data_IF_195864980981
#
_entry.id   IF_195864980981
#
_cell.length_a   1.000
_cell.length_b   1.000
_cell.length_c   1.000
_cell.angle_alpha   90.00
_cell.angle_beta   90.00
_cell.angle_gamma   90.00
#
_symmetry.space_group_name_H-M   'P 1'
#
loop_
_entity.id
_entity.type
_entity.pdbx_description
1 polymer ?
#
# COMPACT_ATOMS: atom_id res chain seq x y z
N UNK A 1 -15.50 -13.10 4.86
CA UNK A 1 -15.20 -11.88 3.66
C UNK A 1 -14.49 -12.23 2.84
N UNK A 2 -15.14 -12.19 1.59
CA UNK A 2 -14.43 -12.55 0.15
C UNK A 2 -14.15 -10.83 -0.11
N UNK A 3 -12.63 -10.53 -0.50
CA UNK A 3 -11.84 -9.53 -0.63
C UNK A 3 -11.32 -9.53 -1.48
N UNK A 4 -11.89 -8.10 -2.91
CA UNK A 4 -10.73 -7.96 -4.14
C UNK A 4 -10.35 -6.58 -3.79
N UNK A 5 -8.93 -7.01 -4.43
CA UNK A 5 -7.69 -5.76 -4.31
C UNK A 5 -7.36 -5.27 -5.51
N UNK A 6 -7.22 -4.22 -5.68
CA UNK A 6 -7.13 -2.91 -6.95
C UNK A 6 -6.06 -2.50 -6.58
N UNK A 7 -5.07 -2.64 -7.68
CA UNK A 7 -3.68 -1.69 -7.75
C UNK A 7 -4.80 -0.75 -8.90
N UNK A 8 -4.60 0.06 -8.79
CA UNK A 8 -5.07 1.24 -9.56
C UNK A 8 -4.24 1.45 -10.67
N UNK A 9 -3.33 1.65 -9.87
CA UNK A 9 -1.84 2.41 -11.18
C UNK A 9 -0.98 1.00 -11.55
N UNK A 10 -0.99 -0.11 -11.51
CA UNK A 10 -0.52 -1.15 -12.01
C UNK A 10 0.85 -0.93 -12.50
N UNK A 11 2.10 0.03 -11.45
CA UNK A 11 2.64 0.64 -12.22
C UNK A 11 4.23 -0.40 -11.71
N UNK A 12 4.20 -1.57 -12.47
CA UNK A 12 5.84 -2.32 -12.62
C UNK A 12 6.70 -2.38 -11.04
N UNK A 13 5.46 -1.70 -9.98
CA UNK A 13 6.23 -1.86 -8.16
C UNK A 13 5.01 -2.10 -7.28
N UNK A 14 5.19 -3.17 -6.89
CA UNK A 14 4.58 -3.39 -5.11
C UNK A 14 3.76 -2.75 -4.73
N UNK A 15 2.50 -2.21 -4.52
CA UNK A 15 1.90 -1.58 -4.01
C UNK A 15 1.86 -1.94 -2.15
N UNK A 16 2.66 -1.27 -1.53
CA UNK A 16 2.80 -1.22 0.08
C UNK A 16 1.49 -1.33 1.02
N UNK A 17 0.44 -0.50 0.06
CA UNK A 17 -0.49 -0.29 1.41
C UNK A 17 -0.97 -1.45 0.90
N UNK A 18 -1.23 -2.32 -0.37
CA UNK A 18 -2.07 -3.36 -0.45
C UNK A 18 -1.76 -4.78 -0.43
N UNK A 19 -0.40 -4.53 0.25
CA UNK A 19 0.55 -6.10 0.88
C UNK A 19 0.03 -5.67 1.97
N UNK A 20 0.06 -4.68 2.90
CA UNK A 20 -0.24 -4.50 4.14
C UNK A 20 -1.75 -5.18 4.55
N UNK A 21 -2.76 -4.42 3.67
CA UNK A 21 -4.22 -4.96 4.21
C UNK A 21 -4.37 -6.08 3.79
N UNK A 22 -3.80 -6.80 2.66
CA UNK A 22 -4.12 -8.39 2.28
C UNK A 22 -3.58 -9.00 3.44
N UNK A 23 -2.02 -8.58 3.76
CA UNK A 23 -1.60 -9.40 4.98
C UNK A 23 -2.70 -9.44 6.16
N UNK A 24 -3.13 -8.25 6.64
CA UNK A 24 -3.93 -8.07 8.24
C UNK A 24 -5.04 -8.71 7.94
N UNK A 25 -5.99 -8.61 6.40
CA UNK A 25 -7.24 -9.41 6.48
C UNK A 25 -7.29 -11.14 6.15
N UNK A 26 -5.70 -11.78 5.34
CA UNK A 26 -5.99 -12.63 5.71
C UNK A 26 -5.07 -13.31 7.13
N UNK A 27 -4.60 -12.93 8.08
CA UNK A 27 -4.61 -12.70 9.04
C UNK A 27 -5.95 -13.01 9.92
N UNK A 28 -6.88 -12.54 9.43
CA UNK A 28 -7.83 -12.67 10.00
C UNK A 28 -8.85 -13.84 9.59
N UNK A 29 -8.09 -14.41 8.62
CA UNK A 29 -9.11 -15.87 8.38
C UNK A 29 -9.91 -15.38 6.98
N UNK A 30 -9.86 -13.73 6.04
CA UNK A 30 -10.26 -13.73 5.02
C UNK A 30 -9.70 -13.97 3.93
N UNK A 31 -10.58 -14.09 2.90
CA UNK A 31 -10.17 -14.60 1.15
C UNK A 31 -9.57 -13.36 0.97
N UNK A 32 -8.49 -13.06 0.51
CA UNK A 32 -8.03 -11.79 -0.42
C UNK A 32 -7.44 -12.27 -1.57
N UNK A 33 -7.60 -11.86 -2.80
CA UNK A 33 -7.55 -11.76 -4.03
C UNK A 33 -7.72 -10.25 -4.73
N UNK A 34 -6.76 -10.47 -6.21
CA UNK A 34 -7.02 -9.52 -7.47
C UNK A 34 -8.47 -9.83 -7.51
N UNK A 35 -9.38 -8.24 -7.68
CA UNK A 35 -10.68 -7.98 -8.37
C UNK A 35 -10.28 -8.17 -9.75
N UNK A 36 -11.37 -9.38 -9.83
CA UNK A 36 -11.34 -10.04 -11.29
C UNK A 36 -13.67 -9.47 -11.35
N UNK A 37 -13.83 -9.26 -12.77
CA UNK A 37 -15.05 -8.96 -13.08
C UNK A 37 -16.33 -9.84 -12.79
N UNK A 38 -15.57 -11.67 -12.66
CA UNK A 38 -16.68 -12.20 -12.54
C UNK A 38 -16.76 -12.47 -11.05
N UNK A 39 -16.16 -11.86 -10.20
CA UNK A 39 -15.96 -12.13 -8.82
C UNK A 39 -16.89 -11.36 -7.97
N UNK A 40 -17.48 -12.37 -7.33
CA UNK A 40 -18.39 -10.85 -5.94
C UNK A 40 -17.36 -11.01 -5.00
N UNK A 41 -17.69 -9.60 -4.28
CA UNK A 41 -17.12 -9.39 -2.78
C UNK A 41 -17.52 -9.13 -1.74
N UNK A 42 -17.35 -9.16 -0.52
CA UNK A 42 -18.07 -8.39 0.39
C UNK A 42 -17.77 -6.87 0.57
N UNK A 43 -16.01 -6.82 0.19
CA UNK A 43 -15.06 -5.77 -0.28
C UNK A 43 -14.28 -5.26 -0.99
N UNK A 44 -14.21 -4.09 -2.15
CA UNK A 44 -12.80 -3.69 -2.60
C UNK A 44 -12.21 -3.04 -1.83
N UNK A 45 -10.95 -3.90 -1.66
CA UNK A 45 -10.12 -1.86 -1.62
C UNK A 45 -8.70 -1.59 -2.65
N UNK A 46 -8.81 -0.48 -2.86
CA UNK A 46 -8.04 0.16 -4.12
C UNK A 46 -7.34 0.90 -3.31
N UNK A 47 -6.15 1.05 -4.26
CA UNK A 47 -5.32 1.35 -3.49
C UNK A 47 -4.54 2.62 -4.93
N UNK A 48 -4.40 3.38 -4.93
CA UNK A 48 -4.00 4.77 -5.72
C UNK A 48 -3.09 5.65 -5.08
N UNK A 49 -1.73 5.99 -6.07
CA UNK A 49 -0.40 6.74 -5.62
C UNK A 49 -0.38 8.05 -6.28
N UNK A 50 -0.81 7.66 -7.57
CA UNK A 50 -0.61 8.71 -9.04
C UNK A 50 -1.72 9.58 -8.89
N UNK A 51 -2.25 11.07 -9.06
CA UNK A 51 -3.03 11.64 -9.53
C UNK A 51 -3.62 11.67 -11.02
N UNK A 52 -2.41 11.31 -11.70
CA UNK A 52 -2.90 11.56 -13.00
C UNK A 52 -3.08 10.15 -14.52
N UNK A 53 -2.98 8.93 -13.16
CA UNK A 53 -3.34 8.22 -13.87
C UNK A 53 -5.06 7.67 -13.87
N UNK A 54 -5.38 7.26 -15.07
CA UNK A 54 -6.85 6.80 -15.00
C UNK A 54 -7.33 6.15 -13.84
N UNK A 55 -8.56 6.04 -13.21
CA UNK A 55 -9.13 5.68 -12.17
C UNK A 55 -9.76 3.68 -13.05
N UNK A 56 -9.89 3.15 -12.13
CA UNK A 56 -10.27 1.77 -11.97
C UNK A 56 -12.23 2.37 -12.74
N UNK A 57 -12.23 1.24 -13.71
CA UNK A 57 -13.79 1.22 -13.58
C UNK A 57 -14.74 0.39 -13.02
N UNK A 58 -14.86 0.68 -11.80
CA UNK A 58 -15.80 -0.01 -10.70
C UNK A 58 -16.73 -0.71 -10.95
N UNK A 59 -17.55 -0.35 -12.26
CA UNK A 59 -19.04 -0.76 -12.55
C UNK A 59 -18.61 -2.16 -13.17
N UNK A 60 -17.79 -2.68 -13.38
CA UNK A 60 -17.15 -4.19 -13.84
C UNK A 60 -17.16 -5.27 -12.82
N UNK A 61 -16.90 -4.50 -11.56
CA UNK A 61 -17.24 -5.69 -10.27
C UNK A 61 -18.47 -5.92 -9.33
N UNK A 62 -19.11 -6.65 -8.98
CA UNK A 62 -19.80 -7.22 -8.02
C UNK A 62 -19.30 -7.15 -6.71
N UNK A 63 -19.55 -5.92 -6.06
CA UNK A 63 -18.94 -5.78 -4.51
C UNK A 63 -20.19 -4.83 -3.65
N UNK A 64 -20.09 -5.19 -2.28
CA UNK A 64 -21.06 -4.57 -1.46
C UNK A 64 -20.22 -3.32 -0.71
N UNK A 65 -19.05 -3.49 -0.64
CA UNK A 65 -18.20 -1.91 -0.32
C UNK A 65 -17.12 -2.17 -1.46
N UNK A 66 -16.85 -0.45 -1.86
CA UNK A 66 -15.87 0.04 -2.49
C UNK A 66 -14.62 0.92 -1.63
N UNK A 67 -13.72 0.61 -0.61
CA UNK A 67 -12.91 1.52 -0.03
C UNK A 67 -11.87 1.73 -1.31
N UNK A 68 -11.62 3.09 -1.36
CA UNK A 68 -10.74 3.42 -2.35
C UNK A 68 -9.75 4.40 -1.27
N UNK A 69 -8.47 4.51 -1.38
CA UNK A 69 -7.42 4.82 -0.74
C UNK A 69 -5.76 5.00 -1.18
N UNK A 70 -5.07 5.88 -0.60
CA UNK A 70 -3.90 6.26 -1.55
C UNK A 70 -4.06 8.01 -2.03
N UNK A 71 -2.79 8.31 -2.02
CA UNK A 71 -2.32 10.14 -2.39
C UNK A 71 -3.15 10.00 -3.58
N UNK A 72 -3.37 9.67 -4.88
CA UNK A 72 -4.43 10.03 -6.12
C UNK A 72 -5.53 9.92 -5.72
N UNK A 73 -6.03 9.58 -4.74
CA UNK A 73 -7.41 10.31 -4.41
C UNK A 73 -7.77 11.07 -3.44
N UNK A 74 -7.30 10.58 -2.17
CA UNK A 74 -7.01 11.51 -1.22
C UNK A 74 -5.85 11.53 -0.03
N UNK A 75 -4.78 12.51 -0.42
CA UNK A 75 -3.64 13.27 0.43
C UNK A 75 -3.47 12.81 1.88
N UNK A 76 -4.84 13.36 2.74
CA UNK A 76 -5.23 12.74 4.34
C UNK A 76 -5.24 11.53 4.41
N UNK A 77 -5.80 10.73 3.93
CA UNK A 77 -5.95 9.49 3.63
C UNK A 77 -4.69 8.64 4.26
N UNK A 78 -5.31 7.53 5.51
CA UNK A 78 -4.83 6.48 6.12
C UNK A 78 -5.33 5.93 6.07
N UNK A 79 -4.51 4.36 6.06
CA UNK A 79 -4.88 3.02 6.33
C UNK A 79 -5.08 2.96 8.11
N UNK A 80 -6.24 2.03 8.08
CA UNK A 80 -6.62 2.00 9.39
C UNK A 80 -5.15 1.86 10.35
N UNK A 81 -5.49 2.07 11.49
CA UNK A 81 -4.51 2.01 12.92
C UNK A 81 -3.99 0.69 12.69
N UNK A 82 -4.87 -0.66 12.83
CA UNK A 82 -4.45 -1.76 13.01
C UNK A 82 -3.89 -2.38 12.13
N UNK A 83 -3.94 -1.62 10.85
CA UNK A 83 -3.14 -2.12 9.62
C UNK A 83 -1.72 -1.05 9.45
N UNK A 84 -1.76 -0.01 9.81
CA UNK A 84 -0.73 0.81 9.36
C UNK A 84 0.34 0.56 10.62
N UNK A 85 -0.19 0.02 12.24
CA UNK A 85 0.90 -0.32 12.60
C UNK A 85 1.13 -2.17 13.02
N UNK A 86 0.93 -2.41 12.28
CA UNK A 86 0.81 -4.22 11.78
C UNK A 86 2.39 -4.15 11.25
N UNK A 87 3.45 -4.92 11.39
CA UNK A 87 4.49 -5.42 10.76
C UNK A 87 4.16 -6.48 9.84
N UNK A 88 2.74 -7.15 9.11
CA UNK A 88 2.91 -8.05 8.36
C UNK A 88 2.79 -8.04 6.70
N UNK A 89 3.56 -8.44 6.20
CA UNK A 89 3.34 -7.96 4.48
C UNK A 89 3.25 -9.47 3.75
N UNK A 90 2.32 -8.98 2.85
CA UNK A 90 2.00 -10.09 1.73
C UNK A 90 2.51 -9.92 0.64
N UNK A 91 3.32 -10.65 0.39
CA UNK A 91 4.13 -10.80 -1.15
C UNK A 91 3.61 -11.54 -1.77
N UNK A 92 2.96 -12.78 -1.14
CA UNK A 92 1.96 -13.29 -2.47
C UNK A 92 1.43 -12.60 -3.70
N UNK A 93 0.45 -11.54 -3.15
CA UNK A 93 -0.01 -10.75 -4.12
C UNK A 93 0.59 -10.40 -5.53
N UNK A 94 2.27 -10.22 -5.42
CA UNK A 94 2.93 -9.75 -6.14
C UNK A 94 4.69 -10.79 -6.25
N UNK A 95 3.95 -11.58 -6.20
CA UNK A 95 5.08 -12.85 -6.41
C UNK A 95 6.06 -12.77 -7.76
N UNK A 96 6.64 -11.78 -8.35
CA UNK A 96 7.19 -11.61 -9.31
C UNK A 96 8.50 -10.45 -9.05
N UNK A 97 8.02 -10.17 -7.68
CA UNK A 97 9.40 -9.19 -7.20
C UNK A 97 10.00 -9.85 -5.96
N UNK A 98 10.83 -10.76 -6.48
CA UNK A 98 12.12 -11.64 -5.53
C UNK A 98 12.73 -10.63 -4.56
N UNK A 99 12.46 -9.05 -3.74
CA UNK A 99 13.15 -8.64 -2.75
C UNK A 99 11.72 -8.19 -2.03
N UNK A 100 12.32 -7.67 -0.81
CA UNK A 100 11.52 -7.40 0.80
C UNK A 100 11.19 -5.67 0.59
N UNK A 101 10.25 -5.29 0.49
CA UNK A 101 10.34 -3.41 0.45
C UNK A 101 10.80 -3.11 2.10
N UNK A 102 11.46 -2.29 2.64
CA UNK A 102 11.72 -1.22 3.36
C UNK A 102 11.44 0.14 3.99
N UNK A 103 11.22 0.03 4.63
CA UNK A 103 11.09 2.33 5.01
C UNK A 103 11.85 1.85 6.56
N UNK A 104 12.88 2.93 6.69
CA UNK A 104 13.66 2.66 7.71
C UNK A 104 13.35 3.93 8.43
N UNK A 105 12.59 5.29 7.54
CA UNK A 105 12.17 6.32 7.97
C UNK A 105 10.80 6.63 7.07
N UNK A 106 9.67 7.65 7.42
CA UNK A 106 8.76 7.91 6.63
C UNK A 106 9.00 9.62 7.42
N UNK A 107 8.09 10.61 5.89
CA UNK A 107 8.20 11.73 5.76
C UNK A 107 9.13 12.90 5.66
N UNK A 108 9.14 13.64 5.99
CA UNK A 108 10.65 14.73 5.18
C UNK A 108 10.77 15.73 6.18
N UNK A 109 12.53 16.47 6.22
CA UNK A 109 12.57 17.59 7.06
C UNK A 109 12.19 18.60 6.11
N UNK A 110 12.08 18.82 4.74
CA UNK A 110 11.82 19.88 3.84
C UNK A 110 10.42 20.07 3.57
N UNK A 111 10.09 21.16 3.77
CA UNK A 111 8.65 21.42 2.75
C UNK A 111 8.65 22.79 1.82
N UNK A 112 9.27 21.60 0.71
CA UNK A 112 9.72 21.67 -0.93
C UNK A 112 8.24 22.09 -1.57
N UNK A 113 7.62 23.32 -2.15
CA UNK A 113 6.75 23.61 -2.55
C UNK A 113 6.11 22.54 -3.44
N UNK A 114 6.66 21.63 -4.19
CA UNK A 114 6.18 20.48 -5.04
C UNK A 114 5.76 19.00 -4.76
N UNK A 115 5.98 19.14 -2.89
CA UNK A 115 6.46 17.52 -2.88
C UNK A 115 5.39 17.22 -1.72
N UNK A 116 4.84 16.88 -1.82
CA UNK A 116 3.36 16.35 -0.89
C UNK A 116 3.77 15.52 0.39
N UNK A 117 5.25 15.40 0.43
CA UNK A 117 5.62 14.10 1.63
C UNK A 117 5.33 15.26 2.62
N UNK A 118 5.76 16.14 2.80
CA UNK A 118 5.79 17.07 4.30
C UNK A 118 4.11 16.94 4.75
N UNK A 119 3.02 17.32 3.88
CA UNK A 119 1.77 17.06 4.34
C UNK A 119 1.05 15.78 4.85
N UNK A 120 1.51 15.01 3.46
CA UNK A 120 1.15 13.24 3.83
C UNK A 120 1.90 12.63 4.71
N UNK A 121 2.86 12.82 5.45
CA UNK A 121 3.53 11.89 5.97
C UNK A 121 4.40 12.82 7.51
N UNK A 122 4.04 14.02 7.49
CA UNK A 122 4.68 14.74 8.54
C UNK A 122 5.87 15.18 8.78
N UNK A 123 6.67 15.18 9.81
CA UNK A 123 7.87 15.21 9.84
C UNK A 123 8.75 14.02 9.88
N UNK A 124 9.55 13.95 9.42
CA UNK A 124 10.88 12.85 9.26
C UNK A 124 10.71 12.32 10.41
N UNK A 125 10.39 10.85 10.48
CA UNK A 125 10.54 9.97 11.75
C UNK A 125 10.63 8.59 11.11
N UNK A 126 11.72 7.71 12.24
CA UNK A 126 12.16 6.80 12.15
C UNK A 126 10.56 5.48 12.36
N UNK A 127 10.68 4.76 11.41
CA UNK A 127 9.67 3.30 11.53
C UNK A 127 9.91 1.96 11.91
N UNK A 128 9.42 1.24 12.38
CA UNK A 128 9.58 0.24 12.57
C UNK A 128 9.60 -1.15 11.38
N UNK A 129 10.69 -1.52 10.79
CA UNK A 129 10.61 -2.46 9.54
C UNK A 129 9.81 -3.46 9.82
N UNK A 130 9.00 -3.57 8.32
CA UNK A 130 7.81 -4.75 8.16
C UNK A 130 8.64 -6.64 8.17
N UNK A 131 7.72 -7.07 7.89
CA UNK A 131 8.34 -8.75 8.17
C UNK A 131 8.74 -8.84 6.20
N UNK A 132 9.69 -9.68 6.54
CA UNK A 132 10.35 -9.76 5.38
C UNK A 132 9.89 -10.63 3.89
N UNK A 133 10.25 -10.67 2.94
CA UNK A 133 9.48 -11.61 2.28
C UNK A 133 10.88 -13.10 2.38
N UNK A 134 9.93 -13.69 2.72
CA UNK A 134 10.23 -15.28 2.79
C UNK A 134 11.11 -16.00 1.53
N UNK A 135 10.86 -15.08 0.68
CA UNK A 135 11.50 -15.21 -0.66
C UNK A 135 12.31 -14.56 -1.40
N UNK A 136 12.79 -13.72 -0.27
CA UNK A 136 13.29 -12.17 -1.10
C UNK A 136 15.33 -12.86 -1.20
N UNK A 137 15.57 -12.13 -2.37
CA UNK A 137 17.01 -12.58 -2.28
C UNK A 137 17.56 -10.77 -2.11
N UNK A 138 17.25 -9.57 -1.89
CA UNK A 138 17.81 -8.80 -1.65
C UNK A 138 16.38 -7.79 -1.11
N UNK A 139 16.61 -6.53 -0.25
CA UNK A 139 15.95 -5.74 0.13
C UNK A 139 16.13 -4.24 -0.58
N UNK A 140 14.92 -4.09 -1.17
CA UNK A 140 15.07 -2.44 -1.35
C UNK A 140 14.19 -1.59 -0.50
N UNK A 141 14.92 -0.39 -0.03
CA UNK A 141 14.96 0.58 0.90
C UNK A 141 14.26 1.74 -0.19
N UNK A 142 13.15 1.49 0.65
CA UNK A 142 12.31 3.15 0.30
C UNK A 142 13.03 4.54 0.95
N UNK A 143 12.85 5.88 0.76
CA UNK A 143 13.05 6.98 1.45
C UNK A 143 12.54 8.09 0.67
N UNK A 144 12.29 9.13 1.53
CA UNK A 144 12.00 10.40 1.02
C UNK A 144 13.15 11.07 0.62
N UNK A 145 13.95 11.54 1.66
CA UNK A 145 15.15 11.86 1.97
C UNK A 145 16.31 11.14 2.52
N UNK A 146 17.00 10.39 1.70
CA UNK A 146 18.01 9.25 2.45
C UNK A 146 19.23 9.89 3.45
N UNK A 147 19.56 10.85 3.46
CA UNK A 147 20.15 11.69 4.00
C UNK A 147 19.59 12.42 5.35
N UNK A 148 18.31 12.46 5.07
CA UNK A 148 17.61 13.11 6.60
C UNK A 148 17.24 11.78 7.36
N UNK A 149 18.00 10.70 7.33
CA UNK A 149 17.48 9.89 8.36
C UNK A 149 17.43 10.13 9.93
N UNK A 150 16.80 9.46 10.80
CA UNK A 150 16.95 9.90 11.99
C UNK A 150 17.54 9.46 12.84
N UNK A 151 18.56 9.79 13.87
CA UNK A 151 19.63 9.14 14.57
C UNK A 151 19.09 8.01 15.15
#
# INVERSE_FOLDING_TARGET
MNIGLVDVDGHNFPNFALMRLSAYYKAKGHRVEWAEPTGRYDKVLASKVFTFSSDYDYNLLDAKEIIKGGTGYDIAGRLPEAVENSRMMDYSIYPQYPFSLQFFSRGCIRKCPFCLVRGKEGYIQAVEPVELNPKGKWIEVLDNNFFANPQ
#
